data_IF_905480241113
#
_entry.id   IF_905480241113
#
_cell.length_a   1.000
_cell.length_b   1.000
_cell.length_c   1.000
_cell.angle_alpha   90.00
_cell.angle_beta   90.00
_cell.angle_gamma   90.00
#
_symmetry.space_group_name_H-M   'P 1'
#
loop_
_entity.id
_entity.type
_entity.pdbx_description
1 polymer ?
#
# COMPACT_ATOMS: atom_id res chain seq x y z
N UNK A 1 -13.98 -10.12 2.27
CA UNK A 1 -13.48 -8.88 3.26
C UNK A 1 -13.13 -9.99 4.30
N UNK A 2 -11.61 -9.40 5.19
CA UNK A 2 -11.65 -10.01 6.36
C UNK A 2 -12.23 -9.36 7.91
N UNK A 3 -13.22 -8.40 7.27
CA UNK A 3 -13.58 -7.49 8.17
C UNK A 3 -13.08 -6.34 9.11
N UNK A 4 -11.67 -6.78 9.21
CA UNK A 4 -11.01 -5.83 9.92
C UNK A 4 -10.87 -4.29 9.74
N UNK A 5 -10.84 -3.47 10.50
CA UNK A 5 -10.44 -2.12 10.39
C UNK A 5 -8.93 -1.29 9.72
N UNK A 6 -8.89 -0.90 8.34
CA UNK A 6 -7.91 -0.80 7.76
C UNK A 6 -7.22 0.50 8.23
N UNK A 7 -6.27 1.34 8.26
CA UNK A 7 -6.19 2.53 7.63
C UNK A 7 -4.72 2.45 6.20
N UNK A 8 -4.23 3.53 5.78
CA UNK A 8 -3.34 3.45 4.33
C UNK A 8 -2.29 4.40 4.71
N UNK A 9 -0.95 3.93 4.14
CA UNK A 9 0.47 4.75 4.39
C UNK A 9 0.68 4.46 3.54
N UNK A 10 1.16 5.51 2.47
CA UNK A 10 2.10 5.51 1.53
C UNK A 10 3.55 5.62 1.46
N UNK A 11 3.90 4.71 1.29
CA UNK A 11 5.45 4.33 1.22
C UNK A 11 6.10 4.71 0.47
N UNK A 12 7.15 5.52 0.62
CA UNK A 12 8.23 5.88 -0.76
C UNK A 12 9.56 5.57 -0.51
N UNK A 13 10.31 4.67 -1.10
CA UNK A 13 11.53 4.38 -0.97
C UNK A 13 12.44 4.33 -2.33
N UNK A 14 13.59 4.32 -1.81
CA UNK A 14 14.95 4.81 -2.66
C UNK A 14 15.60 3.57 -3.12
N UNK A 15 15.61 3.09 -4.09
CA UNK A 15 16.18 1.87 -4.72
C UNK A 15 17.31 2.15 -6.01
N UNK A 16 18.04 1.22 -5.89
CA UNK A 16 19.17 1.31 -6.72
C UNK A 16 19.03 1.25 -8.21
N UNK A 17 17.99 1.00 -9.02
CA UNK A 17 17.70 1.77 -10.19
C UNK A 17 17.80 2.72 -10.59
N UNK A 18 18.59 3.01 -10.78
CA UNK A 18 19.28 4.37 -11.98
C UNK A 18 18.08 4.77 -12.80
N UNK A 19 17.27 4.44 -13.43
CA UNK A 19 16.30 4.52 -14.42
C UNK A 19 14.73 5.34 -13.32
N UNK A 20 14.32 4.35 -12.85
CA UNK A 20 13.53 4.83 -11.68
C UNK A 20 14.06 4.92 -10.10
N UNK A 21 14.91 5.67 -9.43
CA UNK A 21 15.51 5.48 -8.17
C UNK A 21 14.31 5.59 -7.41
N UNK A 22 13.13 5.84 -7.36
CA UNK A 22 12.20 5.93 -6.12
C UNK A 22 11.33 5.20 -6.68
N UNK A 23 10.42 4.19 -5.80
CA UNK A 23 9.51 3.21 -5.82
C UNK A 23 8.05 3.91 -4.86
N UNK A 24 7.30 3.88 -4.70
CA UNK A 24 6.08 3.94 -4.22
C UNK A 24 4.80 2.56 -4.12
N UNK A 25 4.48 2.24 -2.79
CA UNK A 25 3.63 1.24 -2.48
C UNK A 25 2.53 1.48 -1.78
N UNK A 26 1.40 0.88 -1.06
CA UNK A 26 0.85 1.43 0.06
C UNK A 26 0.89 0.21 1.20
N UNK A 27 1.03 0.48 2.07
CA UNK A 27 0.68 -0.16 3.20
C UNK A 27 -0.43 -0.19 3.92
N UNK A 28 -1.48 -0.94 4.27
CA UNK A 28 -2.48 -1.13 5.27
C UNK A 28 -1.98 -1.86 6.32
N UNK A 29 -1.96 -0.87 7.45
CA UNK A 29 -1.73 -1.30 9.13
C UNK A 29 -3.35 -2.01 9.04
N UNK A 30 -3.34 -3.37 9.97
CA UNK A 30 -4.35 -3.72 10.61
C UNK A 30 -4.66 -3.18 11.97
N UNK A 31 -6.05 -2.79 12.44
CA UNK A 31 -6.20 -2.35 13.78
C UNK A 31 -6.88 -3.32 14.55
N UNK A 32 -7.24 -3.61 15.55
CA UNK A 32 -7.95 -4.27 16.32
C UNK A 32 -9.18 -3.63 16.40
N UNK A 33 -10.15 -4.62 16.59
CA UNK A 33 -11.12 -4.07 16.80
C UNK A 33 -11.81 -3.44 17.65
N UNK A 34 -11.08 -3.32 18.73
CA UNK A 34 -11.15 -2.09 19.70
C UNK A 34 -10.23 -1.10 19.55
N UNK A 35 -9.45 -0.83 18.79
CA UNK A 35 -8.52 0.19 18.02
C UNK A 35 -7.49 0.92 18.91
N UNK A 36 -7.34 0.25 19.56
CA UNK A 36 -6.24 -0.04 21.48
C UNK A 36 -4.48 -0.12 20.12
N UNK A 37 -4.71 -0.80 19.18
CA UNK A 37 -3.31 -0.39 18.48
C UNK A 37 -3.06 -1.86 17.03
N UNK A 38 -1.82 -1.44 16.07
CA UNK A 38 -2.15 -2.04 14.94
C UNK A 38 -1.70 -3.77 15.50
N UNK A 39 -2.25 -4.47 14.82
CA UNK A 39 -1.98 -6.24 15.37
C UNK A 39 -1.21 -6.65 13.80
N UNK A 40 -1.15 -6.19 12.76
CA UNK A 40 -0.73 -6.45 11.47
C UNK A 40 -0.47 -5.28 10.57
N UNK A 41 -0.30 -6.03 9.52
CA UNK A 41 -0.58 -4.95 7.77
C UNK A 41 -0.63 -6.24 6.71
N UNK A 42 -1.14 -5.32 5.60
CA UNK A 42 -0.69 -6.44 4.42
C UNK A 42 -0.30 -4.97 3.49
N UNK A 43 0.49 -5.13 2.28
CA UNK A 43 0.95 -3.90 1.45
C UNK A 43 0.43 -4.23 -0.32
N UNK A 44 0.59 -3.76 -0.65
CA UNK A 44 1.02 -3.82 -1.91
C UNK A 44 2.36 -4.14 -2.83
N UNK A 45 2.31 -4.61 -4.16
CA UNK A 45 3.65 -4.35 -4.66
C UNK A 45 4.16 -3.27 -5.08
N UNK A 46 5.41 -2.67 -5.73
CA UNK A 46 5.39 -1.50 -6.40
C UNK A 46 4.39 -1.32 -6.97
N UNK A 47 3.90 -0.46 -7.22
CA UNK A 47 2.79 0.65 -7.44
C UNK A 47 3.34 1.60 -8.79
N UNK A 48 4.04 1.89 -8.30
CA UNK A 48 4.50 3.42 -8.67
C UNK A 48 6.39 3.54 -8.33
N UNK A 49 6.68 4.33 -9.93
CA UNK A 49 8.36 4.41 -9.70
C UNK A 49 8.81 5.55 -10.69
N UNK A 50 9.72 6.03 -10.64
CA UNK A 50 10.49 7.37 -11.14
C UNK A 50 11.83 8.18 -10.52
N UNK A 51 11.69 9.17 -10.98
CA UNK A 51 13.13 10.03 -10.90
C UNK A 51 13.39 10.54 -9.70
N UNK A 52 12.03 11.14 -9.34
CA UNK A 52 11.62 12.23 -7.98
C UNK A 52 11.05 11.55 -6.97
N UNK A 53 11.35 12.32 -6.10
CA UNK A 53 10.79 11.68 -4.58
C UNK A 53 9.14 11.86 -4.62
N UNK A 54 9.23 13.72 -4.63
CA UNK A 54 8.09 14.39 -4.60
C UNK A 54 7.09 14.01 -5.96
N UNK A 55 7.55 13.72 -7.04
CA UNK A 55 6.55 13.06 -8.00
C UNK A 55 5.97 11.94 -8.18
N UNK A 56 6.74 10.96 -7.10
CA UNK A 56 5.91 9.46 -7.18
C UNK A 56 5.49 9.52 -5.80
N UNK A 57 5.56 10.51 -5.08
CA UNK A 57 4.60 10.80 -3.79
C UNK A 57 3.30 11.31 -3.91
N UNK A 58 3.56 12.38 -4.59
CA UNK A 58 2.35 12.69 -5.66
C UNK A 58 1.25 12.27 -6.53
N UNK A 59 1.96 11.11 -7.02
CA UNK A 59 0.78 10.31 -7.96
C UNK A 59 0.50 9.05 -6.94
N UNK A 60 1.23 8.40 -6.50
CA UNK A 60 0.40 7.58 -4.91
C UNK A 60 -0.56 8.80 -4.25
N UNK A 61 -0.60 9.68 -3.80
CA UNK A 61 -1.04 10.48 -3.19
C UNK A 61 -2.58 10.90 -3.90
N UNK A 62 -2.56 11.22 -5.21
CA UNK A 62 -3.46 11.47 -6.30
C UNK A 62 -4.16 10.31 -6.55
N UNK A 63 -4.30 8.81 -5.75
CA UNK A 63 -5.28 7.29 -5.86
C UNK A 63 -6.31 7.39 -5.38
N UNK A 64 -7.42 7.35 -6.49
CA UNK A 64 -8.94 7.86 -5.72
C UNK A 64 -9.24 6.26 -4.93
N UNK A 65 -9.66 7.04 -3.85
CA UNK A 65 -10.10 6.02 -2.61
C UNK A 65 -10.90 4.57 -2.71
N UNK A 66 -11.71 5.01 -3.86
CA UNK A 66 -12.45 3.61 -4.82
C UNK A 66 -10.85 2.63 -5.16
N UNK A 67 -10.37 3.59 -5.76
CA UNK A 67 -8.81 2.23 -5.86
C UNK A 67 -8.15 1.72 -5.02
N UNK A 68 -7.75 2.63 -3.96
CA UNK A 68 -7.79 1.75 -2.88
C UNK A 68 -7.84 0.75 -2.19
N UNK A 69 -9.16 0.78 -1.76
CA UNK A 69 -10.19 0.11 -1.30
C UNK A 69 -10.50 -1.60 -2.05
N UNK A 70 -10.17 -1.28 -3.88
CA UNK A 70 -9.67 -2.77 -4.51
C UNK A 70 -8.74 -3.03 -4.02
N UNK A 71 -7.25 -1.77 -4.46
CA UNK A 71 -5.85 -3.09 -3.99
C UNK A 71 -6.07 -3.14 -2.66
N UNK A 72 -6.20 -3.18 -1.23
CA UNK A 72 -6.51 -3.40 -0.32
C UNK A 72 -7.25 -4.63 -0.15
N UNK A 73 -8.38 -4.78 -0.94
CA UNK A 73 -9.09 -6.65 -1.04
C UNK A 73 -8.11 -7.47 -1.81
N UNK A 74 -7.33 -7.01 -2.89
CA UNK A 74 -6.37 -7.50 -3.26
C UNK A 74 -5.47 -8.07 -2.03
N UNK A 75 -4.98 -7.70 -1.44
CA UNK A 75 -3.82 -7.57 -0.74
C UNK A 75 -4.15 -8.29 0.15
N UNK A 76 -5.47 -8.48 0.75
CA UNK A 76 -5.91 -9.15 1.49
C UNK A 76 -5.90 -10.79 1.36
N UNK A 77 -6.42 -10.77 -0.02
CA UNK A 77 -6.46 -12.40 -0.88
C UNK A 77 -5.39 -12.69 -0.94
N UNK A 78 -4.62 -12.40 -1.47
CA UNK A 78 -3.02 -12.45 -1.50
C UNK A 78 -2.69 -12.79 -0.22
N UNK A 79 -2.83 -12.25 1.10
CA UNK A 79 -2.47 -13.03 2.53
C UNK A 79 -3.10 -14.40 2.65
N UNK A 80 -4.62 -14.20 2.07
CA UNK A 80 -4.94 -15.65 2.73
C UNK A 80 -4.61 -16.91 1.45
N UNK A 81 -4.16 -16.06 0.49
CA UNK A 81 -3.33 -17.64 -0.14
C UNK A 81 -4.45 -17.65 -1.40
N UNK A 82 -5.30 -16.99 -1.82
CA UNK A 82 -6.23 -16.85 -3.14
C UNK A 82 -5.78 -16.79 -4.10
N UNK A 83 -4.60 -15.81 -4.11
CA UNK A 83 -4.13 -14.92 -5.48
C UNK A 83 -2.60 -15.25 -5.05
N UNK A 84 -1.72 -15.50 -6.48
CA UNK A 84 -0.36 -15.25 -6.76
C UNK A 84 0.02 -14.47 -6.58
#
# INVERSE_FOLDING_TARGET
>A
MDRQPYTVSVEVEKRANLRAPWIAYLVFPCWAETGLGIVGHVETPVLWEGQDRAEVEALAGSTPLTHVKELLDEAIRRRAGEIE
#
